data_IF_614852170670
#
_entry.id   IF_614852170670
#
_cell.length_a   1.000
_cell.length_b   1.000
_cell.length_c   1.000
_cell.angle_alpha   90.00
_cell.angle_beta   90.00
_cell.angle_gamma   90.00
#
_symmetry.space_group_name_H-M   'P 1'
#
loop_
_entity.id
_entity.type
_entity.pdbx_description
1 polymer ?
#
# COMPACT_ATOMS: atom_id res chain seq x y z
N UNK A 1 -103.91 42.08 38.90
CA UNK A 1 -104.50 40.68 40.02
C UNK A 1 -103.89 39.85 39.63
N UNK A 2 -103.33 39.19 40.32
CA UNK A 2 -102.59 37.46 40.50
C UNK A 2 -101.35 37.35 39.83
N UNK A 3 -100.55 37.11 41.17
CA UNK A 3 -99.38 36.09 40.43
C UNK A 3 -99.56 34.36 40.23
N UNK A 4 -98.77 33.64 39.29
CA UNK A 4 -98.46 32.99 39.17
C UNK A 4 -96.93 32.32 38.91
N UNK A 5 -96.00 31.73 39.68
CA UNK A 5 -94.92 31.40 39.75
C UNK A 5 -94.58 30.08 38.67
N UNK A 6 -93.83 29.97 37.83
CA UNK A 6 -93.16 29.03 37.36
C UNK A 6 -92.53 29.20 36.07
N UNK A 7 -91.35 29.06 35.62
CA UNK A 7 -90.01 28.34 36.07
C UNK A 7 -89.16 28.43 35.25
N UNK A 8 -87.84 28.91 35.56
CA UNK A 8 -86.39 28.60 35.05
C UNK A 8 -85.77 28.78 33.79
N UNK A 9 -85.07 28.64 33.22
CA UNK A 9 -84.28 30.26 32.94
C UNK A 9 -83.63 29.70 31.21
N UNK A 10 -83.78 31.08 30.35
CA UNK A 10 -82.95 31.10 29.44
C UNK A 10 -81.05 30.88 29.65
N UNK A 11 -80.77 30.51 28.41
CA UNK A 11 -79.44 31.07 27.82
C UNK A 11 -78.70 30.48 27.05
N UNK A 12 -78.65 30.97 25.56
CA UNK A 12 -77.46 30.34 24.90
C UNK A 12 -76.88 31.14 25.10
N UNK A 13 -75.28 30.60 24.82
CA UNK A 13 -74.16 30.60 24.56
C UNK A 13 -73.04 29.30 24.11
N UNK A 14 -72.40 29.56 22.75
CA UNK A 14 -71.05 29.15 22.86
C UNK A 14 -70.28 27.67 22.50
N UNK A 15 -70.42 27.34 21.26
CA UNK A 15 -68.94 26.44 21.28
C UNK A 15 -68.34 25.42 22.18
N UNK A 16 -68.32 24.10 21.84
CA UNK A 16 -67.02 24.12 21.87
C UNK A 16 -67.31 22.05 20.76
N UNK A 17 -66.27 22.48 19.76
CA UNK A 17 -66.11 21.37 18.88
C UNK A 17 -64.99 19.61 19.94
N UNK A 18 -65.82 19.17 20.07
CA UNK A 18 -64.66 18.27 20.98
C UNK A 18 -63.61 17.61 20.01
N UNK A 19 -62.15 17.81 20.50
CA UNK A 19 -61.13 17.43 19.53
C UNK A 19 -61.18 16.20 19.58
N UNK A 20 -60.77 15.94 18.09
CA UNK A 20 -60.00 14.08 17.92
C UNK A 20 -58.92 13.81 18.97
N UNK A 21 -59.41 12.50 19.58
CA UNK A 21 -58.62 11.79 21.11
C UNK A 21 -57.50 11.25 20.16
N UNK A 22 -56.01 12.16 20.27
CA UNK A 22 -55.32 11.55 19.54
C UNK A 22 -54.59 10.53 21.02
N UNK A 23 -54.38 9.43 20.30
CA UNK A 23 -53.68 8.40 21.28
C UNK A 23 -52.98 8.57 22.11
N UNK A 24 -52.33 9.08 22.79
CA UNK A 24 -50.64 9.36 23.97
C UNK A 24 -50.44 8.07 24.34
N UNK A 25 -50.53 6.76 23.60
CA UNK A 25 -50.09 5.46 24.06
C UNK A 25 -48.49 5.82 23.25
N UNK A 26 -47.80 6.14 24.26
CA UNK A 26 -46.09 6.19 23.76
C UNK A 26 -45.59 4.86 23.60
N UNK A 27 -45.53 4.47 22.66
CA UNK A 27 -44.68 3.29 22.14
C UNK A 27 -43.06 3.17 22.36
N UNK A 28 -42.68 4.02 22.72
CA UNK A 28 -40.98 4.85 22.98
C UNK A 28 -40.33 3.60 23.49
N UNK A 29 -41.10 3.42 25.03
CA UNK A 29 -40.16 2.21 25.52
C UNK A 29 -40.59 1.01 25.07
N UNK A 30 -41.68 0.84 23.80
CA UNK A 30 -41.89 -0.76 23.09
C UNK A 30 -40.65 -0.60 21.90
N UNK A 31 -40.08 0.71 21.72
CA UNK A 31 -39.16 0.69 20.17
C UNK A 31 -38.16 0.91 20.43
N UNK A 32 -37.98 1.43 22.15
CA UNK A 32 -36.91 1.10 23.06
C UNK A 32 -36.11 -0.38 23.11
N UNK A 33 -36.88 -0.91 23.86
CA UNK A 33 -36.71 -2.43 23.88
C UNK A 33 -36.77 -3.40 23.13
N UNK A 34 -37.63 -3.37 21.76
CA UNK A 34 -37.00 -3.85 20.57
C UNK A 34 -35.84 -3.59 19.95
N UNK A 35 -35.30 -2.33 19.98
CA UNK A 35 -34.08 -1.62 19.29
C UNK A 35 -33.31 -2.28 20.35
N UNK A 36 -33.13 -2.11 21.84
CA UNK A 36 -32.14 -2.90 22.14
C UNK A 36 -32.29 -4.69 22.22
N UNK A 37 -32.95 -5.32 22.37
CA UNK A 37 -33.04 -6.61 21.74
C UNK A 37 -32.59 -7.16 20.31
N UNK A 38 -33.03 -6.10 19.35
CA UNK A 38 -32.47 -6.14 17.81
C UNK A 38 -30.85 -5.84 18.49
N UNK A 39 -29.97 -5.13 18.87
CA UNK A 39 -28.55 -4.59 19.42
C UNK A 39 -28.30 -5.50 19.77
N UNK A 40 -28.92 -6.78 20.92
CA UNK A 40 -28.30 -7.62 21.54
C UNK A 40 -28.35 -8.70 20.56
N UNK A 41 -29.13 -9.44 19.99
CA UNK A 41 -29.61 -10.69 18.96
C UNK A 41 -28.64 -10.26 18.11
N UNK A 42 -28.10 -8.89 17.33
CA UNK A 42 -26.71 -8.83 16.49
C UNK A 42 -25.26 -8.52 16.89
N UNK A 43 -25.15 -8.08 18.09
CA UNK A 43 -23.96 -8.51 18.54
C UNK A 43 -23.81 -10.17 19.61
N UNK A 44 -24.84 -10.61 19.50
CA UNK A 44 -24.78 -12.05 19.97
C UNK A 44 -24.42 -13.05 18.65
N UNK A 45 -25.42 -12.52 17.59
CA UNK A 45 -25.14 -13.34 16.31
C UNK A 45 -23.35 -13.00 15.68
N UNK A 46 -23.12 -11.88 15.90
CA UNK A 46 -21.76 -11.59 15.22
C UNK A 46 -20.86 -12.74 16.45
N UNK A 47 -20.72 -12.48 17.97
CA UNK A 47 -19.78 -13.25 18.97
C UNK A 47 -20.67 -14.72 18.88
N UNK A 48 -21.23 -15.12 18.05
CA UNK A 48 -21.64 -16.16 17.78
C UNK A 48 -20.85 -16.93 16.77
N UNK A 49 -21.13 -16.16 15.80
CA UNK A 49 -20.20 -16.59 14.50
C UNK A 49 -18.98 -16.28 14.77
N UNK A 50 -18.44 -15.26 15.04
CA UNK A 50 -17.11 -14.65 15.54
C UNK A 50 -16.02 -15.97 15.98
N UNK A 51 -16.87 -16.47 17.19
CA UNK A 51 -16.14 -16.98 18.74
C UNK A 51 -16.99 -18.48 18.82
N UNK A 52 -17.72 -18.98 18.16
CA UNK A 52 -18.38 -20.15 18.44
C UNK A 52 -19.40 -21.32 17.61
N UNK A 53 -19.56 -20.63 16.37
CA UNK A 53 -20.13 -21.77 16.20
C UNK A 53 -19.29 -22.25 14.92
N UNK A 54 -17.83 -22.03 14.60
CA UNK A 54 -16.54 -22.66 13.40
C UNK A 54 -15.44 -23.28 14.49
N UNK A 55 -15.99 -24.40 14.76
CA UNK A 55 -15.36 -25.44 15.49
C UNK A 55 -13.38 -25.56 14.62
N UNK A 56 -12.73 -25.03 13.48
CA UNK A 56 -11.88 -24.84 13.20
C UNK A 56 -10.96 -23.95 13.91
N UNK A 57 -11.79 -22.77 14.02
CA UNK A 57 -11.05 -21.99 14.61
C UNK A 57 -9.91 -22.19 16.47
N UNK A 58 -10.51 -22.85 17.04
CA UNK A 58 -9.50 -23.64 18.25
C UNK A 58 -8.69 -23.86 17.23
N UNK A 59 -8.49 -25.31 16.73
CA UNK A 59 -7.39 -25.91 16.05
C UNK A 59 -6.45 -24.78 15.00
N UNK A 60 -6.98 -23.69 14.28
CA UNK A 60 -6.39 -22.61 13.78
C UNK A 60 -5.62 -21.57 15.26
N UNK A 61 -6.18 -20.99 16.51
CA UNK A 61 -5.71 -20.79 17.10
C UNK A 61 -4.18 -21.54 17.81
N UNK A 62 -4.86 -22.76 18.21
CA UNK A 62 -3.23 -23.75 18.67
C UNK A 62 -1.98 -23.44 17.39
N UNK A 63 -2.97 -23.60 16.42
CA UNK A 63 -1.79 -24.25 15.12
C UNK A 63 -0.60 -22.39 15.42
N UNK A 64 -1.22 -21.20 15.11
CA UNK A 64 -0.66 -20.21 15.17
C UNK A 64 0.31 -19.71 16.46
N UNK A 65 -0.27 -20.42 17.67
CA UNK A 65 0.42 -20.32 19.09
C UNK A 65 2.07 -21.08 18.81
N UNK A 66 1.45 -22.34 18.16
CA UNK A 66 2.47 -23.42 17.97
C UNK A 66 3.44 -22.86 16.60
N UNK A 67 2.96 -22.27 16.08
CA UNK A 67 3.78 -21.73 14.77
C UNK A 67 4.86 -20.48 15.26
N UNK A 68 3.79 -19.98 16.66
CA UNK A 68 4.85 -18.63 17.01
C UNK A 68 5.82 -18.96 18.12
N UNK A 69 5.75 -20.09 18.90
CA UNK A 69 6.95 -20.91 19.81
C UNK A 69 7.86 -21.56 18.82
N UNK A 70 7.48 -21.83 18.43
CA UNK A 70 8.24 -22.52 17.52
C UNK A 70 9.12 -21.59 16.43
N UNK A 71 8.68 -20.46 16.01
CA UNK A 71 9.52 -19.53 15.70
C UNK A 71 10.31 -18.65 16.36
N UNK A 72 9.78 -18.34 17.64
CA UNK A 72 10.49 -17.87 19.07
C UNK A 72 11.82 -18.71 19.10
N UNK A 73 11.47 -20.09 19.31
CA UNK A 73 12.51 -20.79 19.90
C UNK A 73 13.46 -20.64 18.21
N UNK A 74 13.12 -20.67 17.30
CA UNK A 74 14.18 -20.20 16.39
C UNK A 74 15.43 -18.62 16.23
N UNK A 75 14.33 -17.84 17.16
CA UNK A 75 14.70 -16.38 17.04
C UNK A 75 15.77 -16.97 18.10
N UNK A 76 15.63 -17.21 19.35
CA UNK A 76 16.42 -16.96 20.17
C UNK A 76 17.43 -17.92 19.64
N UNK A 77 17.56 -19.22 19.17
CA UNK A 77 18.62 -20.26 18.74
C UNK A 77 19.48 -19.39 17.91
N UNK A 78 18.90 -18.42 17.17
CA UNK A 78 19.55 -17.99 16.09
C UNK A 78 20.28 -16.81 16.73
N UNK A 79 19.73 -15.67 17.55
CA UNK A 79 20.20 -14.41 18.05
C UNK A 79 21.45 -14.85 19.52
N UNK A 80 21.14 -15.88 20.18
CA UNK A 80 22.10 -16.65 20.68
C UNK A 80 23.88 -16.58 19.63
N UNK A 81 23.24 -17.57 18.44
CA UNK A 81 24.82 -17.64 17.73
C UNK A 81 24.86 -16.51 17.33
N UNK A 82 24.43 -15.44 16.94
CA UNK A 82 24.85 -14.01 16.82
C UNK A 82 25.17 -13.20 16.85
N UNK A 83 24.63 -13.12 18.59
CA UNK A 83 24.68 -11.77 19.12
C UNK A 83 25.69 -11.19 18.94
N UNK A 84 27.17 -11.77 19.65
CA UNK A 84 28.77 -11.50 19.73
C UNK A 84 28.89 -11.07 17.77
N UNK A 85 29.26 -11.55 17.21
CA UNK A 85 29.56 -11.38 16.03
C UNK A 85 28.50 -10.36 15.27
N UNK A 86 27.39 -10.26 15.66
CA UNK A 86 26.71 -8.92 15.05
C UNK A 86 27.45 -7.55 15.86
N UNK A 87 27.31 -7.46 16.81
CA UNK A 87 28.15 -6.42 17.73
C UNK A 87 28.96 -6.14 16.97
N UNK A 88 30.22 -6.99 17.19
CA UNK A 88 31.37 -6.89 16.06
C UNK A 88 31.12 -6.40 14.75
N UNK A 89 30.53 -6.82 13.85
CA UNK A 89 30.67 -6.46 12.73
C UNK A 89 29.30 -4.93 13.02
N UNK A 90 28.67 -4.17 13.80
CA UNK A 90 27.86 -3.54 14.00
C UNK A 90 29.20 -2.05 14.24
N UNK A 91 29.96 -2.78 14.84
CA UNK A 91 31.25 -1.80 15.34
C UNK A 91 32.10 -1.32 14.17
N UNK A 92 32.30 -2.92 13.43
CA UNK A 92 33.08 -2.48 12.44
C UNK A 92 32.43 -1.55 11.33
N UNK A 93 31.28 -1.40 11.20
CA UNK A 93 30.76 -0.89 10.31
C UNK A 93 30.37 0.56 10.47
N UNK A 94 30.17 0.84 11.65
CA UNK A 94 30.07 2.24 12.60
C UNK A 94 31.97 2.94 12.26
N UNK A 95 32.66 2.22 12.75
CA UNK A 95 34.31 2.39 12.08
C UNK A 95 34.31 2.77 10.72
N UNK A 96 33.92 2.23 9.96
CA UNK A 96 34.48 2.14 8.36
C UNK A 96 33.19 3.16 7.90
N UNK A 97 32.19 3.71 8.21
CA UNK A 97 31.18 5.18 8.38
C UNK A 97 32.01 6.37 8.68
N UNK A 98 32.66 6.18 9.91
CA UNK A 98 33.28 7.22 10.19
C UNK A 98 34.89 7.89 9.37
N UNK A 99 35.59 6.40 8.94
CA UNK A 99 36.67 6.66 8.34
C UNK A 99 36.27 7.36 7.34
N UNK A 100 34.89 6.71 6.21
CA UNK A 100 34.57 7.43 5.19
C UNK A 100 33.74 9.06 5.44
N UNK A 101 33.38 9.21 6.73
CA UNK A 101 32.81 10.31 6.92
C UNK A 101 33.75 11.69 6.96
N UNK A 102 35.33 10.83 7.44
CA UNK A 102 35.92 12.35 7.98
C UNK A 102 36.81 12.22 6.66
N UNK A 103 36.91 11.45 5.75
CA UNK A 103 38.00 11.25 4.39
C UNK A 103 37.53 12.40 3.07
N UNK A 104 38.67 13.38 3.62
CA UNK A 104 38.57 14.42 2.58
C UNK A 104 38.21 13.99 1.07
N UNK A 105 38.78 12.93 1.00
CA UNK A 105 38.72 12.25 -0.52
C UNK A 105 37.47 11.85 -1.05
N UNK A 106 37.11 11.03 -0.14
CA UNK A 106 35.63 10.57 -0.17
C UNK A 106 34.58 12.13 -0.39
N UNK A 107 34.90 13.02 -0.05
CA UNK A 107 33.89 13.84 -0.02
C UNK A 107 34.25 13.98 -1.42
N UNK A 108 36.04 14.44 -1.52
CA UNK A 108 35.72 15.01 -3.23
C UNK A 108 35.41 14.18 -4.43
N UNK A 109 35.64 12.57 -3.89
CA UNK A 109 34.98 11.39 -4.69
C UNK A 109 33.41 11.67 -5.21
N UNK A 110 32.79 12.22 -4.11
CA UNK A 110 31.23 12.39 -4.28
C UNK A 110 30.91 13.51 -4.67
N UNK A 111 31.96 15.02 -4.98
CA UNK A 111 31.53 16.09 -5.69
C UNK A 111 32.17 15.50 -7.24
N UNK A 112 33.00 14.93 -6.82
CA UNK A 112 33.51 14.71 -9.03
C UNK A 112 32.30 13.50 -9.26
N UNK A 113 31.62 13.00 -8.21
CA UNK A 113 30.32 11.77 -9.12
C UNK A 113 28.93 13.19 -9.69
N UNK A 114 28.99 13.99 -9.14
CA UNK A 114 27.84 15.11 -8.67
C UNK A 114 28.24 15.80 -9.57
N UNK A 115 29.22 16.23 -9.75
CA UNK A 115 29.46 16.88 -10.89
C UNK A 115 29.56 16.42 -12.48
N UNK A 116 30.07 15.30 -12.77
CA UNK A 116 29.99 14.47 -13.63
C UNK A 116 28.11 13.98 -14.26
N UNK A 117 27.05 13.68 -12.80
CA UNK A 117 25.54 14.02 -12.91
C UNK A 117 25.68 15.15 -13.76
N UNK A 118 25.58 16.57 -13.28
CA UNK A 118 25.29 17.83 -13.29
C UNK A 118 25.70 17.55 -14.90
N UNK A 119 27.01 17.27 -15.79
CA UNK A 119 27.61 17.79 -16.65
C UNK A 119 26.63 16.67 -17.85
N UNK A 120 26.63 15.54 -17.12
CA UNK A 120 25.29 15.04 -18.29
C UNK A 120 24.12 15.03 -18.27
N UNK A 121 23.25 15.58 -16.99
CA UNK A 121 21.94 15.79 -17.29
C UNK A 121 22.24 17.01 -18.66
N UNK A 122 22.82 17.72 -18.00
CA UNK A 122 23.11 19.43 -19.29
C UNK A 122 23.26 18.99 -20.59
N UNK A 123 23.51 17.93 -21.06
CA UNK A 123 23.86 17.52 -22.30
C UNK A 123 22.81 16.72 -22.51
N UNK A 124 22.07 15.68 -21.80
CA UNK A 124 21.13 15.57 -22.08
C UNK A 124 19.71 16.32 -22.35
N UNK A 125 19.59 17.49 -21.61
CA UNK A 125 18.39 18.73 -21.70
C UNK A 125 18.84 19.32 -23.34
N UNK A 126 20.25 19.28 -23.33
CA UNK A 126 20.45 19.80 -24.58
C UNK A 126 19.91 19.03 -25.67
N UNK A 127 19.89 17.83 -25.85
CA UNK A 127 19.68 16.92 -26.97
C UNK A 127 17.52 17.08 -26.87
N UNK A 128 17.08 17.03 -25.88
CA UNK A 128 15.88 17.35 -25.39
C UNK A 128 14.92 18.72 -26.36
N UNK A 129 15.76 20.13 -26.01
CA UNK A 129 15.92 20.92 -26.53
C UNK A 129 15.87 20.78 -28.24
N UNK A 130 16.98 20.20 -28.67
CA UNK A 130 17.20 19.88 -29.85
C UNK A 130 15.57 19.37 -30.39
N UNK A 131 15.30 18.08 -29.57
CA UNK A 131 14.25 17.12 -30.00
C UNK A 131 13.25 17.50 -30.31
N UNK A 132 12.34 19.14 -28.95
CA UNK A 132 11.77 20.14 -29.52
C UNK A 132 11.90 20.73 -30.29
N UNK A 133 12.76 21.21 -30.94
CA UNK A 133 13.07 21.85 -32.89
C UNK A 133 12.91 21.14 -33.32
N UNK A 134 13.46 19.67 -33.27
CA UNK A 134 13.10 18.72 -34.30
C UNK A 134 11.46 18.54 -34.71
N UNK A 135 10.37 18.45 -33.58
CA UNK A 135 9.46 17.98 -33.65
C UNK A 135 8.57 19.48 -34.01
N UNK A 136 8.57 21.16 -33.65
CA UNK A 136 8.34 21.48 -34.31
C UNK A 136 8.99 21.53 -35.60
N UNK A 137 9.63 21.52 -36.06
CA UNK A 137 9.97 21.65 -37.68
C UNK A 137 9.46 20.73 -38.49
N UNK A 138 9.38 19.50 -37.75
CA UNK A 138 8.76 18.34 -38.34
C UNK A 138 7.09 18.77 -38.59
N UNK A 139 6.37 19.62 -37.46
CA UNK A 139 4.92 20.17 -37.75
C UNK A 139 4.99 21.12 -38.93
N UNK A 140 5.72 22.33 -38.93
CA UNK A 140 5.71 22.97 -39.85
C UNK A 140 6.15 22.35 -41.40
N UNK A 141 6.52 21.11 -41.41
CA UNK A 141 6.35 20.30 -42.63
C UNK A 141 5.81 19.33 -43.01
N UNK A 142 4.70 19.05 -41.83
CA UNK A 142 3.13 18.43 -42.16
C UNK A 142 2.75 19.67 -42.60
N UNK A 143 2.56 20.37 -42.01
CA UNK A 143 1.92 21.64 -42.64
C UNK A 143 1.40 21.85 -43.54
N UNK A 144 2.94 21.77 -44.29
CA UNK A 144 3.37 22.68 -45.46
C UNK A 144 2.63 21.78 -46.60
N UNK A 145 2.89 20.17 -46.43
CA UNK A 145 2.50 19.12 -46.94
C UNK A 145 1.13 19.01 -46.93
N UNK A 146 0.06 19.51 -46.66
CA UNK A 146 -1.13 19.24 -45.94
C UNK A 146 -1.80 20.41 -46.84
N UNK A 147 -0.83 21.74 -46.86
CA UNK A 147 -1.79 23.01 -47.07
C UNK A 147 -1.37 23.02 -48.75
N UNK A 148 -0.64 21.93 -49.34
CA UNK A 148 -0.46 21.47 -50.66
C UNK A 148 0.75 22.71 -51.02
N UNK A 149 1.46 23.90 -49.95
CA UNK A 149 2.77 24.44 -49.88
C UNK A 149 3.83 23.93 -50.63
N UNK A 150 4.98 24.47 -50.85
CA UNK A 150 6.29 23.95 -51.38
C UNK A 150 7.09 23.26 -50.32
N UNK A 151 6.97 22.33 -49.77
CA UNK A 151 7.78 21.13 -48.65
C UNK A 151 9.04 21.08 -48.51
N UNK A 152 10.13 21.88 -49.43
CA UNK A 152 11.92 21.04 -49.56
C UNK A 152 12.38 22.18 -48.95
N UNK A 153 11.84 23.30 -48.26
CA UNK A 153 12.79 24.21 -47.45
C UNK A 153 12.33 23.42 -45.99
N UNK A 154 11.17 23.07 -46.04
CA UNK A 154 10.87 22.51 -44.31
C UNK A 154 11.57 21.42 -44.43
N UNK A 155 11.47 20.33 -45.37
CA UNK A 155 12.32 18.93 -45.56
C UNK A 155 13.70 19.66 -45.13
N UNK A 156 14.57 20.16 -45.74
CA UNK A 156 16.07 20.76 -45.40
C UNK A 156 15.91 21.06 -43.75
N UNK A 157 15.40 21.96 -43.51
CA UNK A 157 15.48 22.27 -42.28
C UNK A 157 15.06 21.32 -40.78
N UNK A 158 14.46 20.19 -41.14
CA UNK A 158 14.05 18.76 -40.75
C UNK A 158 15.26 18.19 -40.55
N UNK A 159 15.92 17.25 -41.61
CA UNK A 159 17.19 17.05 -41.91
C UNK A 159 18.73 17.29 -41.21
N UNK A 160 18.44 19.38 -41.28
CA UNK A 160 19.36 19.50 -40.63
C UNK A 160 19.52 19.72 -39.42
N UNK A 161 18.46 19.84 -38.29
CA UNK A 161 17.42 19.96 -36.68
C UNK A 161 18.55 18.16 -36.52
N UNK A 162 17.98 17.28 -37.49
CA UNK A 162 17.89 15.96 -37.21
C UNK A 162 19.21 15.90 -36.67
N UNK A 163 20.66 16.25 -37.91
CA UNK A 163 21.99 15.90 -37.93
C UNK A 163 22.32 16.50 -36.06
N UNK A 164 21.92 17.89 -35.75
CA UNK A 164 22.49 18.48 -34.44
C UNK A 164 21.77 17.06 -33.47
N UNK A 165 20.44 16.98 -33.64
CA UNK A 165 19.82 15.98 -32.21
C UNK A 165 21.06 14.49 -32.61
N UNK A 166 21.08 14.28 -33.61
CA UNK A 166 22.50 12.78 -33.53
C UNK A 166 23.93 13.55 -33.36
N UNK A 167 24.35 14.61 -33.21
CA UNK A 167 25.46 14.60 -32.46
C UNK A 167 25.94 15.44 -31.19
N UNK A 168 24.55 14.86 -30.46
CA UNK A 168 24.64 14.94 -29.00
C UNK A 168 24.96 13.28 -28.62
N UNK A 169 24.96 12.89 -28.89
CA UNK A 169 24.58 11.09 -29.16
C UNK A 169 25.70 11.11 -28.22
N UNK A 170 26.96 11.39 -29.63
CA UNK A 170 28.81 10.55 -28.58
C UNK A 170 28.87 11.87 -27.39
N UNK A 171 28.22 12.84 -27.60
CA UNK A 171 28.27 13.52 -25.93
C UNK A 171 28.19 12.96 -24.91
N UNK A 172 26.62 12.58 -24.68
CA UNK A 172 26.17 11.81 -23.49
C UNK A 172 26.82 10.45 -23.53
N UNK A 173 27.17 9.44 -24.43
CA UNK A 173 28.17 8.82 -23.98
C UNK A 173 29.36 8.55 -23.99
N UNK A 174 30.06 9.89 -23.97
CA UNK A 174 30.96 10.53 -23.49
C UNK A 174 31.30 10.87 -22.04
N UNK A 175 30.33 11.65 -21.46
CA UNK A 175 29.74 11.98 -20.06
C UNK A 175 29.39 10.61 -19.65
N UNK A 176 28.67 9.94 -20.23
CA UNK A 176 27.97 8.77 -18.88
C UNK A 176 29.01 7.71 -18.59
N UNK A 177 30.23 7.99 -19.89
CA UNK A 177 31.36 6.94 -19.55
C UNK A 177 32.00 7.47 -18.45
N UNK A 178 32.42 9.20 -18.42
CA UNK A 178 33.27 9.72 -17.15
C UNK A 178 32.05 9.44 -15.67
N UNK A 179 30.97 9.77 -15.63
CA UNK A 179 30.11 9.23 -14.80
C UNK A 179 30.37 8.00 -14.29
N UNK A 180 30.53 7.25 -15.19
CA UNK A 180 30.23 5.54 -14.80
C UNK A 180 31.56 5.33 -13.89
N UNK A 181 32.93 6.21 -14.44
CA UNK A 181 34.41 6.07 -13.66
C UNK A 181 34.69 6.50 -12.27
N UNK A 182 33.75 7.43 -12.40
CA UNK A 182 33.46 8.30 -11.16
C UNK A 182 32.83 7.47 -10.14
N UNK A 183 32.08 6.73 -10.85
CA UNK A 183 31.08 6.10 -9.42
C UNK A 183 31.81 4.66 -9.26
N UNK A 184 32.76 4.20 -10.40
CA UNK A 184 33.21 2.99 -10.08
C UNK A 184 34.62 3.40 -8.70
N UNK A 185 35.19 4.55 -8.83
CA UNK A 185 35.79 4.64 -7.78
C UNK A 185 35.52 5.15 -6.61
N UNK A 186 34.49 5.70 -6.40
CA UNK A 186 33.54 5.59 -5.37
C UNK A 186 33.18 4.37 -4.60
N UNK A 187 32.72 3.78 -5.44
CA UNK A 187 31.90 2.28 -5.33
C UNK A 187 33.21 1.31 -4.68
N UNK A 188 34.68 1.25 -5.14
CA UNK A 188 35.79 0.83 -4.78
C UNK A 188 35.77 1.43 -3.71
N UNK A 189 36.08 2.47 -3.23
CA UNK A 189 36.04 3.21 -1.61
C UNK A 189 34.67 2.60 -0.77
N UNK A 190 33.54 2.32 -1.11
CA UNK A 190 32.37 1.77 -0.07
C UNK A 190 32.69 0.45 0.09
N UNK A 191 32.95 -0.22 -1.07
CA UNK A 191 33.24 -1.95 -0.99
C UNK A 191 33.69 -2.47 0.22
N UNK A 192 34.44 -2.19 0.70
CA UNK A 192 34.31 -2.62 2.66
C UNK A 192 33.24 -2.21 3.48
N UNK A 193 32.90 -0.78 3.45
CA UNK A 193 31.24 -1.07 3.98
C UNK A 193 30.03 -1.92 3.24
N UNK A 194 30.00 -2.12 2.27
CA UNK A 194 28.92 -2.91 2.03
C UNK A 194 29.66 -4.31 1.68
N UNK A 195 30.85 -4.71 1.77
CA UNK A 195 31.36 -5.92 2.26
C UNK A 195 30.64 -6.01 3.84
N UNK A 196 30.68 -5.37 4.92
CA UNK A 196 30.42 -5.71 6.35
C UNK A 196 28.71 -5.56 5.94
N UNK A 197 27.93 -4.57 5.47
CA UNK A 197 26.91 -4.61 5.42
C UNK A 197 26.66 -5.84 4.98
N UNK A 198 26.49 -6.50 3.98
CA UNK A 198 26.35 -7.52 3.49
C UNK A 198 26.42 -9.02 4.13
N UNK A 199 27.53 -9.05 5.23
CA UNK A 199 27.45 -10.08 6.36
C UNK A 199 26.89 -9.70 7.20
N UNK A 200 26.60 -8.57 7.64
CA UNK A 200 25.63 -8.48 8.55
C UNK A 200 24.55 -9.16 8.03
N UNK A 201 23.74 -8.33 7.11
CA UNK A 201 22.53 -8.89 6.08
C UNK A 201 22.34 -10.41 6.46
N UNK A 202 23.09 -10.87 6.24
CA UNK A 202 23.78 -12.81 5.49
C UNK A 202 23.48 -13.03 7.10
N UNK A 203 23.93 -12.67 8.62
CA UNK A 203 24.20 -13.43 9.53
C UNK A 203 22.72 -13.24 9.87
N UNK A 204 22.00 -12.03 10.25
CA UNK A 204 20.67 -12.02 10.72
C UNK A 204 19.62 -12.33 10.26
N UNK A 205 19.41 -12.44 8.60
CA UNK A 205 18.53 -13.24 7.62
C UNK A 205 17.67 -13.85 8.43
N UNK A 206 18.39 -15.34 9.50
CA UNK A 206 17.45 -16.02 9.81
C UNK A 206 16.93 -15.38 11.03
N UNK A 207 17.25 -14.82 11.97
CA UNK A 207 16.60 -14.21 13.01
C UNK A 207 15.29 -13.36 12.47
N UNK A 208 15.50 -12.26 11.61
CA UNK A 208 14.77 -11.68 11.15
C UNK A 208 13.55 -12.26 9.79
N UNK A 209 14.19 -13.44 9.63
CA UNK A 209 12.80 -14.30 8.75
C UNK A 209 12.14 -15.12 10.26
N UNK A 210 12.53 -15.70 11.27
CA UNK A 210 12.23 -15.96 12.38
C UNK A 210 10.76 -15.03 13.23
N UNK A 211 11.64 -13.30 12.98
CA UNK A 211 10.73 -12.40 13.76
C UNK A 211 9.83 -12.15 12.78
N UNK A 212 9.86 -12.15 11.47
CA UNK A 212 8.61 -11.92 10.86
C UNK A 212 7.58 -13.05 10.88
N UNK A 213 8.34 -14.08 10.60
CA UNK A 213 7.13 -15.30 11.51
C UNK A 213 6.41 -15.16 12.73
N UNK A 214 7.20 -14.97 13.47
CA UNK A 214 6.28 -14.38 15.02
C UNK A 214 5.35 -13.11 14.66
N UNK A 215 5.95 -12.00 13.98
CA UNK A 215 4.77 -10.86 13.60
C UNK A 215 3.97 -11.14 12.81
N UNK A 216 3.87 -12.36 11.94
CA UNK A 216 2.59 -12.94 11.27
C UNK A 216 1.48 -13.43 12.12
N UNK A 217 1.80 -14.13 12.92
CA UNK A 217 1.19 -15.16 14.14
C UNK A 217 0.82 -14.33 15.24
N UNK A 218 1.60 -13.15 15.70
CA UNK A 218 1.51 -11.74 17.20
C UNK A 218 0.64 -11.12 16.27
N UNK A 219 -0.34 -10.58 16.57
CA UNK A 219 -1.46 -9.57 16.60
C UNK A 219 -1.25 -8.17 17.65
N UNK A 220 -1.85 -6.96 16.97
CA UNK A 220 -1.88 -6.12 18.18
C UNK A 220 -2.94 -6.11 18.84
N UNK A 221 -3.51 -5.82 19.68
CA UNK A 221 -2.77 -5.87 21.01
C UNK A 221 -3.42 -7.02 21.90
N UNK A 222 -3.96 -7.80 21.48
CA UNK A 222 -4.87 -8.53 22.36
C UNK A 222 -5.37 -9.67 21.86
N UNK A 223 -5.19 -10.24 20.73
CA UNK A 223 -5.82 -11.28 20.30
C UNK A 223 -4.78 -11.67 19.21
N UNK A 224 -4.86 -13.22 18.58
CA UNK A 224 -4.38 -13.89 18.23
C UNK A 224 -4.72 -13.79 16.63
N UNK A 225 -3.87 -13.93 15.61
CA UNK A 225 -4.07 -13.92 14.38
C UNK A 225 -5.32 -14.25 13.82
N UNK A 226 -6.41 -13.11 13.55
CA UNK A 226 -8.20 -13.62 13.08
C UNK A 226 -8.77 -14.40 12.30
N UNK A 227 -9.23 -15.48 12.54
CA UNK A 227 -9.43 -16.66 11.81
C UNK A 227 -9.23 -16.70 10.55
N UNK A 228 -8.32 -17.02 9.99
CA UNK A 228 -8.75 -16.94 8.32
C UNK A 228 -9.60 -17.64 8.22
N UNK A 229 -10.76 -17.02 7.36
CA UNK A 229 -11.71 -17.53 6.64
C UNK A 229 -11.44 -18.20 5.16
N UNK A 230 -10.30 -19.01 4.82
CA UNK A 230 -9.77 -19.72 3.82
C UNK A 230 -10.91 -20.61 3.11
N UNK A 231 -11.78 -19.71 2.08
CA UNK A 231 -12.51 -21.26 1.03
C UNK A 231 -11.32 -21.81 0.26
N UNK A 232 -11.33 -22.78 0.52
CA UNK A 232 -10.47 -24.46 -0.20
C UNK A 232 -11.75 -24.45 -1.18
N UNK A 233 -11.26 -24.70 -2.29
CA UNK A 233 -12.04 -25.43 -3.20
C UNK A 233 -11.44 -27.15 -3.06
N UNK A 234 -11.99 -28.13 -2.94
CA UNK A 234 -11.79 -29.25 -2.77
C UNK A 234 -12.11 -29.72 -4.47
N UNK A 235 -11.12 -29.86 -5.50
CA UNK A 235 -11.70 -30.20 -6.60
C UNK A 235 -12.14 -31.73 -6.40
N UNK A 236 -13.26 -32.30 -6.45
CA UNK A 236 -14.09 -33.65 -6.58
C UNK A 236 -14.23 -33.44 -7.44
N UNK A 237 -14.23 -35.48 -8.10
CA UNK A 237 -15.20 -35.85 -9.26
C UNK A 237 -16.11 -36.68 -9.05
N UNK A 238 -17.02 -36.23 -9.92
CA UNK A 238 -18.23 -37.41 -9.44
C UNK A 238 -19.08 -37.23 -10.73
N UNK A 239 -19.36 -38.66 -11.24
CA UNK A 239 -20.05 -38.93 -12.71
C UNK A 239 -21.90 -38.67 -12.24
N UNK A 240 -22.39 -37.86 -13.50
CA UNK A 240 -23.36 -37.55 -13.77
C UNK A 240 -24.10 -38.53 -14.09
N UNK A 241 -25.74 -38.34 -14.40
CA UNK A 241 -26.30 -39.58 -14.41
C UNK A 241 -26.09 -39.97 -16.23
N UNK A 242 -25.27 -39.16 -17.01
CA UNK A 242 -24.58 -39.84 -18.22
C UNK A 242 -23.50 -40.19 -18.53
N UNK A 243 -22.90 -40.66 -17.17
CA UNK A 243 -21.54 -41.17 -16.60
C UNK A 243 -20.57 -40.55 -17.34
N UNK A 244 -20.33 -39.15 -17.45
CA UNK A 244 -19.94 -37.98 -17.71
C UNK A 244 -19.06 -37.66 -16.42
N UNK A 245 -17.84 -37.60 -16.26
CA UNK A 245 -16.56 -36.82 -15.00
C UNK A 245 -17.06 -35.72 -15.18
N UNK A 246 -17.95 -35.10 -13.88
CA UNK A 246 -18.09 -33.22 -13.69
C UNK A 246 -17.58 -33.37 -12.54
N UNK A 247 -16.79 -31.84 -12.92
CA UNK A 247 -16.15 -31.07 -11.70
C UNK A 247 -17.15 -31.21 -10.41
N UNK A 248 -17.03 -31.58 -9.31
CA UNK A 248 -17.83 -30.63 -8.09
C UNK A 248 -17.04 -30.37 -7.23
N UNK A 249 -17.32 -28.59 -7.50
CA UNK A 249 -16.64 -27.81 -6.33
C UNK A 249 -17.46 -27.94 -4.81
N UNK A 250 -16.95 -28.04 -4.09
CA UNK A 250 -17.27 -28.41 -2.60
C UNK A 250 -16.69 -27.00 -2.16
N UNK A 251 -17.48 -26.00 -1.54
CA UNK A 251 -16.95 -24.58 -0.89
C UNK A 251 -17.15 -25.20 0.56
N UNK A 252 -16.06 -24.71 1.21
CA UNK A 252 -15.87 -24.96 2.78
C UNK A 252 -15.52 -23.70 3.26
#
# INVERSE_FOLDING_TARGET
MSISEDSKPEEESENEDKPFVDEETSYSFLFFATSGALLFVTLWSFWDDEYSRRGYKQYQNEYFKSEYARAEDKWKAADINIASKEQELKKDLAQADSELGDSDEYQILLDEVLEAEIKLAEVEEGKKFAGSKLDEAYYFYKKAMHEGENFDVQLAKVKEIEKVVESWIPQIDDKARILKVAEDKLLLQKAKQDALKTQLDKLVRERDAAERTMDFYKPFPFVWRATAVEQTVIPGFGLNNFSEITYKVDRC
#
